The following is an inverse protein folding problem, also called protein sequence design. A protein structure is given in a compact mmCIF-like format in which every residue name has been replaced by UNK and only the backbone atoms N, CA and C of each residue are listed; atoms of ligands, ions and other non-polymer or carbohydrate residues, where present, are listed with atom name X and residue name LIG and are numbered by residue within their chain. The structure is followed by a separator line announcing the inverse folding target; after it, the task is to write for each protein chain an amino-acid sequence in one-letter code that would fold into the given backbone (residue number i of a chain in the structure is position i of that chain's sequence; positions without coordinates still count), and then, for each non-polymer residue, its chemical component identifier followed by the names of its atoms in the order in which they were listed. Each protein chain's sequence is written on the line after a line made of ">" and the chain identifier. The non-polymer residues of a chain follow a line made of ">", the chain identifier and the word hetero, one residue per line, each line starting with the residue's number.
data_IF_747559902513
#
_entry.id   IF_747559902513
#
_cell.length_a   1.000
_cell.length_b   1.000
_cell.length_c   1.000
_cell.angle_alpha   90.00
_cell.angle_beta   90.00
_cell.angle_gamma   90.00
#
_symmetry.space_group_name_H-M   'P 1'
#
loop_
_entity.id
_entity.type
_entity.pdbx_description
1 polymer ?
#
# COMPACT_ATOMS: atom_id res chain seq x y z
N UNK A 1 -17.57 9.33 -82.50
CA UNK A 1 -16.23 9.08 -81.92
C UNK A 1 -16.42 10.05 -80.34
N UNK A 2 -16.82 9.15 -79.57
CA UNK A 2 -16.65 10.03 -78.03
C UNK A 2 -15.59 10.71 -77.58
N UNK A 3 -14.89 11.73 -77.61
CA UNK A 3 -13.59 12.16 -77.21
C UNK A 3 -13.36 11.89 -75.59
N UNK A 4 -12.24 11.08 -75.77
CA UNK A 4 -11.22 10.54 -74.66
C UNK A 4 -10.67 11.41 -73.58
N UNK A 5 -11.65 11.73 -72.52
CA UNK A 5 -10.83 12.91 -71.74
C UNK A 5 -9.97 12.81 -70.25
N UNK A 6 -9.02 12.91 -70.78
CA UNK A 6 -7.92 12.29 -70.07
C UNK A 6 -7.46 13.72 -69.18
N UNK A 7 -8.28 14.64 -68.93
CA UNK A 7 -8.06 15.45 -67.99
C UNK A 7 -8.89 15.54 -66.78
N UNK A 8 -9.90 14.38 -66.89
CA UNK A 8 -10.82 13.78 -66.24
C UNK A 8 -10.44 12.49 -65.58
N UNK A 9 -9.54 11.19 -65.96
CA UNK A 9 -8.97 10.73 -65.91
C UNK A 9 -7.89 10.66 -64.68
N UNK A 10 -7.08 11.81 -65.00
CA UNK A 10 -5.88 12.28 -64.80
C UNK A 10 -6.26 12.97 -63.04
N UNK A 11 -7.38 13.54 -63.05
CA UNK A 11 -8.03 14.07 -62.21
C UNK A 11 -8.24 13.04 -60.82
N UNK A 12 -9.08 12.30 -61.58
CA UNK A 12 -9.74 11.08 -60.71
C UNK A 12 -8.73 10.08 -60.10
N UNK A 13 -7.10 10.03 -60.88
CA UNK A 13 -6.25 8.91 -60.28
C UNK A 13 -5.51 10.25 -59.31
N UNK A 14 -5.45 11.62 -59.36
CA UNK A 14 -4.64 12.39 -58.65
C UNK A 14 -5.54 11.76 -57.20
N UNK A 15 -6.90 12.09 -57.35
CA UNK A 15 -6.97 12.21 -55.84
C UNK A 15 -7.28 11.25 -55.08
N UNK A 16 -7.59 9.42 -55.93
CA UNK A 16 -7.13 8.30 -55.19
C UNK A 16 -5.68 8.05 -54.54
N UNK A 17 -4.98 8.74 -55.30
CA UNK A 17 -3.02 8.77 -54.76
C UNK A 17 -3.76 9.89 -53.62
N UNK A 18 -4.06 10.98 -53.69
CA UNK A 18 -4.33 11.17 -52.44
C UNK A 18 -4.88 10.73 -51.36
N UNK A 19 -5.87 10.51 -50.98
CA UNK A 19 -6.36 9.41 -50.45
C UNK A 19 -5.75 7.98 -49.85
N UNK A 20 -5.08 7.41 -50.53
CA UNK A 20 -4.33 6.27 -50.44
C UNK A 20 -2.93 6.88 -49.77
N UNK A 21 -2.66 7.96 -49.81
CA UNK A 21 -1.49 8.82 -49.29
C UNK A 21 -2.11 8.80 -47.59
N UNK A 22 -3.48 9.54 -47.47
CA UNK A 22 -3.84 9.99 -46.45
C UNK A 22 -4.25 8.74 -45.31
N UNK A 23 -4.98 7.94 -45.76
CA UNK A 23 -4.93 6.75 -45.48
C UNK A 23 -3.79 5.60 -44.95
N UNK A 24 -2.80 5.65 -45.45
CA UNK A 24 -1.15 5.22 -45.05
C UNK A 24 -0.91 6.11 -43.95
N UNK A 25 -0.73 7.58 -44.36
CA UNK A 25 -0.31 8.14 -43.04
C UNK A 25 -1.28 8.23 -41.88
N UNK A 26 -2.34 7.80 -41.93
CA UNK A 26 -3.28 7.33 -40.72
C UNK A 26 -2.68 6.27 -40.09
N UNK A 27 -2.77 5.17 -40.76
CA UNK A 27 -2.00 3.72 -40.22
C UNK A 27 -0.54 4.15 -39.67
N UNK A 28 -0.09 4.14 -40.33
CA UNK A 28 1.34 4.73 -39.79
C UNK A 28 1.44 5.42 -38.32
N UNK A 29 0.23 6.41 -38.38
CA UNK A 29 0.03 6.92 -37.19
C UNK A 29 -0.58 6.46 -36.02
N UNK A 30 -1.46 5.14 -36.82
CA UNK A 30 -2.10 4.73 -35.37
C UNK A 30 -1.14 3.79 -34.94
N UNK A 31 -0.64 2.97 -36.11
CA UNK A 31 0.61 2.42 -35.18
C UNK A 31 1.87 2.59 -34.71
N UNK A 32 2.05 3.81 -34.76
CA UNK A 32 3.25 4.47 -33.83
C UNK A 32 2.50 4.71 -32.48
N UNK A 33 0.93 5.46 -32.60
CA UNK A 33 0.12 5.74 -31.29
C UNK A 33 0.11 4.28 -30.26
N UNK A 34 -0.12 3.01 -31.06
CA UNK A 34 -0.75 2.13 -30.09
C UNK A 34 1.26 1.58 -29.46
N UNK A 35 1.65 1.74 -30.65
CA UNK A 35 3.70 1.11 -29.96
C UNK A 35 4.06 1.63 -28.65
N UNK A 36 3.91 3.25 -29.14
CA UNK A 36 4.57 4.58 -27.79
C UNK A 36 3.59 4.36 -27.07
N UNK A 37 2.37 4.09 -27.24
CA UNK A 37 1.41 4.03 -25.57
C UNK A 37 0.70 3.38 -25.67
N UNK A 38 1.24 1.80 -24.95
CA UNK A 38 0.32 0.59 -24.54
C UNK A 38 -0.68 0.88 -23.76
N UNK A 39 -1.74 0.30 -24.19
CA UNK A 39 -2.98 0.69 -23.32
C UNK A 39 -3.08 0.22 -22.13
N UNK A 40 -3.53 1.13 -21.27
CA UNK A 40 -2.98 0.89 -19.53
C UNK A 40 -3.76 0.13 -18.99
N UNK A 41 -5.23 -0.18 -19.75
CA UNK A 41 -5.98 -1.48 -19.11
C UNK A 41 -5.35 -2.27 -19.39
N UNK A 42 -4.65 -3.02 -20.49
CA UNK A 42 -3.22 -4.16 -21.18
C UNK A 42 -2.18 -4.48 -19.88
N UNK A 43 -1.83 -2.97 -19.51
CA UNK A 43 -0.68 -2.97 -18.39
C UNK A 43 -1.44 -3.18 -17.23
N UNK A 44 -2.04 -2.77 -16.66
CA UNK A 44 -2.45 -3.35 -15.22
C UNK A 44 -3.22 -4.62 -14.96
N UNK A 45 -3.96 -5.07 -16.05
CA UNK A 45 -3.95 -6.64 -15.88
C UNK A 45 -2.55 -7.58 -15.67
N UNK A 46 -1.26 -7.17 -16.59
CA UNK A 46 -0.45 -8.31 -16.55
C UNK A 46 0.24 -7.73 -15.60
N UNK A 47 0.07 -6.36 -14.86
CA UNK A 47 1.08 -6.39 -13.54
C UNK A 47 0.34 -6.89 -11.86
N UNK A 48 -1.28 -6.80 -12.29
CA UNK A 48 -2.33 -7.96 -11.66
C UNK A 48 -1.82 -9.29 -11.73
N UNK A 49 -2.03 -9.37 -12.86
CA UNK A 49 -1.40 -11.02 -13.00
C UNK A 49 -0.05 -11.58 -12.34
N UNK A 50 0.67 -10.34 -12.93
CA UNK A 50 2.45 -10.92 -12.00
C UNK A 50 2.64 -10.58 -10.79
N UNK A 51 1.35 -9.64 -10.36
CA UNK A 51 1.65 -9.79 -8.56
C UNK A 51 0.95 -10.82 -8.23
N UNK A 52 -0.03 -11.22 -8.06
CA UNK A 52 -0.46 -12.53 -8.19
C UNK A 52 0.22 -13.86 -7.96
N UNK A 53 0.98 -14.37 -9.49
CA UNK A 53 2.13 -14.80 -9.64
C UNK A 53 3.01 -15.04 -8.78
N UNK A 54 3.48 -13.63 -8.55
CA UNK A 54 4.60 -13.60 -7.43
C UNK A 54 4.44 -13.84 -5.96
N UNK A 55 2.92 -13.24 -5.51
CA UNK A 55 2.70 -13.46 -4.53
C UNK A 55 2.37 -15.37 -4.03
N UNK A 56 1.91 -15.90 -5.23
CA UNK A 56 1.72 -17.63 -5.19
C UNK A 56 3.14 -18.03 -4.64
N UNK A 57 4.06 -17.09 -5.45
CA UNK A 57 5.30 -18.04 -5.26
C UNK A 57 6.37 -17.93 -3.61
N UNK A 58 6.00 -16.65 -3.34
CA UNK A 58 6.26 -16.04 -2.40
C UNK A 58 5.55 -17.16 -0.96
N UNK A 59 4.26 -17.46 -1.04
CA UNK A 59 3.68 -18.39 -0.17
C UNK A 59 4.29 -19.43 -0.27
N UNK A 60 4.70 -20.24 -1.31
CA UNK A 60 4.88 -21.34 -1.97
C UNK A 60 6.59 -21.46 -0.88
N UNK A 61 6.86 -20.72 -0.70
CA UNK A 61 8.66 -20.64 -0.05
C UNK A 61 8.74 -20.54 1.33
N UNK A 62 6.86 -20.85 2.23
CA UNK A 62 7.11 -21.08 3.23
C UNK A 62 8.15 -20.22 4.00
N UNK A 63 8.08 -18.68 3.79
CA UNK A 63 8.95 -17.77 4.54
C UNK A 63 8.92 -17.89 6.64
N UNK A 64 9.58 -17.94 6.76
CA UNK A 64 9.49 -17.79 8.44
C UNK A 64 9.30 -16.45 9.16
N UNK A 65 8.79 -16.08 9.51
CA UNK A 65 8.90 -14.54 10.57
C UNK A 65 10.52 -14.65 11.37
N UNK A 66 10.50 -13.42 10.68
CA UNK A 66 11.74 -12.97 11.60
C UNK A 66 12.12 -12.62 13.35
N UNK A 67 12.74 -13.08 13.74
CA UNK A 67 12.95 -13.06 15.00
C UNK A 67 13.10 -11.31 15.55
N UNK A 68 12.37 -11.13 16.58
CA UNK A 68 12.18 -10.07 16.91
C UNK A 68 12.78 -9.43 17.91
N UNK A 69 13.80 -9.38 18.37
CA UNK A 69 14.93 -9.04 19.24
C UNK A 69 15.58 -7.57 19.42
N UNK A 70 15.35 -7.16 20.46
CA UNK A 70 15.78 -5.79 20.71
C UNK A 70 16.61 -5.75 22.39
N UNK A 71 17.51 -4.26 22.20
CA UNK A 71 17.52 -4.39 23.70
C UNK A 71 18.07 -2.97 24.12
N UNK A 72 17.40 -2.18 22.94
CA UNK A 72 17.90 -0.35 22.79
C UNK A 72 16.77 0.14 21.41
N UNK A 73 16.68 1.60 21.38
CA UNK A 73 16.13 1.71 20.49
C UNK A 73 16.22 1.64 19.14
N UNK A 74 17.70 1.68 18.73
CA UNK A 74 18.26 1.39 16.78
C UNK A 74 17.98 -0.09 17.15
N UNK A 75 18.17 -1.29 17.87
CA UNK A 75 17.77 -2.64 17.64
C UNK A 75 16.29 -2.44 17.69
N UNK A 76 15.67 -1.69 18.20
CA UNK A 76 14.33 -1.81 17.91
C UNK A 76 13.88 -1.78 16.81
N UNK A 77 14.21 -0.14 16.12
CA UNK A 77 14.00 0.33 15.07
C UNK A 77 14.66 -0.85 13.57
N UNK A 78 15.92 -1.77 13.67
CA UNK A 78 15.99 -2.69 12.92
C UNK A 78 15.27 -4.20 12.78
N UNK A 79 14.51 -4.52 14.37
CA UNK A 79 13.59 -5.47 14.22
C UNK A 79 12.59 -5.14 13.73
N UNK A 80 11.69 -3.95 13.58
CA UNK A 80 10.45 -3.30 12.94
C UNK A 80 10.90 -3.04 11.30
N UNK A 81 12.27 -2.64 10.93
CA UNK A 81 12.27 -3.03 9.50
C UNK A 81 12.32 -4.74 8.95
N UNK A 82 13.19 -5.44 9.76
CA UNK A 82 12.85 -7.05 9.31
C UNK A 82 11.66 -7.41 9.32
N UNK A 83 10.56 -7.13 10.49
CA UNK A 83 9.45 -7.40 10.16
C UNK A 83 8.73 -6.54 9.00
N UNK A 84 8.74 -5.53 8.60
CA UNK A 84 7.89 -4.95 7.85
C UNK A 84 8.19 -4.96 6.06
N UNK A 85 9.50 -5.70 6.11
CA UNK A 85 9.87 -6.22 5.07
C UNK A 85 9.46 -7.55 4.62
N UNK A 86 9.27 -8.63 6.09
CA UNK A 86 8.82 -10.04 5.63
C UNK A 86 7.30 -9.10 5.44
N UNK A 87 6.28 -8.51 5.90
CA UNK A 87 5.13 -8.49 5.92
C UNK A 87 4.99 -7.91 4.66
N UNK A 88 5.52 -6.99 3.82
CA UNK A 88 5.62 -6.34 2.36
C UNK A 88 6.27 -6.99 1.53
N UNK A 89 7.03 -8.45 1.80
CA UNK A 89 6.98 -9.54 0.43
C UNK A 89 5.26 -10.16 0.06
N UNK A 90 4.70 -9.91 1.32
CA UNK A 90 3.53 -10.68 1.19
C UNK A 90 2.35 -9.96 0.40
N UNK A 91 2.51 -8.38 0.62
CA UNK A 91 1.65 -7.54 0.83
C UNK A 91 1.90 -6.41 -0.92
N UNK A 92 0.66 -6.61 -1.82
CA UNK A 92 0.63 -5.79 -2.77
C UNK A 92 1.03 -3.99 -2.52
N UNK A 93 2.43 -3.78 -3.38
CA UNK A 93 2.56 -2.44 -3.47
C UNK A 93 1.72 -1.43 -2.61
N UNK A 94 0.38 -1.32 -3.66
CA UNK A 94 -0.70 -0.49 -3.40
C UNK A 94 -1.14 -0.48 -1.78
N UNK A 95 -1.17 -1.90 -1.39
CA UNK A 95 -1.12 -2.26 0.10
C UNK A 95 -0.21 -1.10 1.54
N UNK A 96 0.78 -1.08 0.64
CA UNK A 96 2.25 -0.87 1.69
C UNK A 96 1.81 0.45 2.41
N UNK A 97 2.16 0.51 3.46
CA UNK A 97 2.67 1.68 4.51
C UNK A 97 3.80 2.49 4.69
N UNK A 98 3.81 3.48 4.83
CA UNK A 98 5.49 3.94 4.95
C UNK A 98 6.30 3.80 5.94
N UNK A 99 7.31 2.63 6.01
CA UNK A 99 8.50 2.40 7.08
C UNK A 99 8.44 3.35 8.59
N UNK A 100 8.38 4.78 8.25
CA UNK A 100 8.56 5.30 9.03
C UNK A 100 7.43 5.65 9.75
N UNK A 101 6.30 5.47 9.52
CA UNK A 101 4.85 5.93 9.58
C UNK A 101 4.88 4.71 10.77
N UNK A 102 5.38 3.56 10.46
CA UNK A 102 4.88 2.27 11.41
C UNK A 102 5.78 2.31 12.38
N UNK A 103 6.82 2.96 12.03
CA UNK A 103 7.97 2.37 13.14
C UNK A 103 7.71 3.84 14.36
N UNK A 104 7.72 4.92 13.59
CA UNK A 104 7.33 6.22 14.83
C UNK A 104 6.11 6.08 15.73
N UNK A 105 5.26 5.07 15.02
CA UNK A 105 3.56 5.07 15.76
C UNK A 105 3.89 3.59 16.70
N UNK A 106 4.40 2.48 15.95
CA UNK A 106 5.15 1.82 17.34
C UNK A 106 5.96 2.12 18.29
N UNK A 107 7.18 3.04 18.22
CA UNK A 107 8.04 3.45 19.35
C UNK A 107 6.88 4.52 20.21
N UNK A 108 6.19 5.26 19.91
CA UNK A 108 5.50 5.96 20.62
C UNK A 108 4.24 5.14 21.39
N UNK A 109 3.68 4.67 20.68
CA UNK A 109 2.66 3.51 21.16
C UNK A 109 3.28 2.94 22.53
N UNK A 110 4.06 2.09 22.38
CA UNK A 110 4.93 1.14 23.28
C UNK A 110 6.26 1.73 23.91
N UNK A 111 6.07 2.49 23.81
CA UNK A 111 7.65 3.30 24.65
C UNK A 111 8.71 2.97 24.31
N UNK A 112 9.03 2.41 22.84
CA UNK A 112 10.19 1.69 22.14
C UNK A 112 10.02 0.42 22.11
N UNK A 113 8.88 -0.29 22.71
CA UNK A 113 8.68 -1.88 23.01
C UNK A 113 9.02 -2.30 24.42
N UNK A 114 8.95 -1.18 25.50
CA UNK A 114 9.40 -1.22 26.74
C UNK A 114 8.01 -1.35 27.18
N UNK A 115 7.18 -0.84 26.49
CA UNK A 115 5.61 -0.95 27.50
C UNK A 115 5.60 -2.55 28.02
N UNK A 116 4.27 -2.42 29.24
CA UNK A 116 4.13 -4.04 29.23
C UNK A 116 3.42 -4.60 28.03
N UNK A 117 2.24 -3.94 27.78
CA UNK A 117 1.42 -4.65 27.00
C UNK A 117 2.88 -5.02 25.42
N UNK A 118 3.71 -4.40 24.93
CA UNK A 118 4.28 -4.66 24.49
C UNK A 118 5.77 -6.02 24.86
N UNK A 119 5.91 -6.24 25.88
CA UNK A 119 6.23 -7.51 25.95
C UNK A 119 5.83 -8.40 27.03
N UNK A 120 4.59 -8.33 27.18
CA UNK A 120 3.83 -9.28 27.76
C UNK A 120 2.63 -9.71 26.58
N UNK A 121 2.27 -8.62 26.01
CA UNK A 121 0.88 -9.45 25.01
C UNK A 121 1.77 -9.09 23.26
N UNK A 122 2.84 -8.70 23.46
CA UNK A 122 3.51 -8.18 21.73
C UNK A 122 2.84 -7.05 21.03
N UNK A 123 2.07 -6.27 21.36
CA UNK A 123 1.09 -5.45 21.24
C UNK A 123 2.21 -4.25 21.06
N UNK A 124 2.22 -3.75 19.71
CA UNK A 124 3.14 -2.59 19.81
C UNK A 124 2.65 -1.24 19.65
N UNK A 125 0.89 -1.23 19.70
CA UNK A 125 0.31 -0.39 18.87
C UNK A 125 -1.26 0.04 20.04
N UNK A 126 -1.07 -0.77 20.97
CA UNK A 126 -2.08 -0.44 21.58
C UNK A 126 -3.21 -1.09 21.61
N UNK A 127 -3.54 -2.00 20.79
CA UNK A 127 -4.74 -2.25 20.05
C UNK A 127 -5.42 -2.76 20.92
N UNK A 128 -6.69 -2.81 20.94
CA UNK A 128 -7.78 -3.16 22.16
C UNK A 128 -8.62 -3.83 21.49
N UNK A 129 -9.63 -5.06 22.15
CA UNK A 129 -10.34 -6.32 21.82
C UNK A 129 -11.41 -6.42 23.00
N UNK A 130 -12.92 -6.10 22.14
CA UNK A 130 -13.70 -6.02 23.18
C UNK A 130 -14.72 -7.47 23.06
N UNK A 131 -13.73 -8.66 22.45
CA UNK A 131 -14.86 -9.90 22.45
C UNK A 131 -13.91 -10.47 23.79
N UNK A 132 -14.21 -11.35 24.87
CA UNK A 132 -13.42 -11.43 25.98
C UNK A 132 -12.89 -13.08 25.65
N UNK A 133 -12.97 -13.43 24.07
CA UNK A 133 -12.53 -14.52 23.64
C UNK A 133 -11.61 -14.67 23.27
N UNK A 134 -11.11 -13.14 22.57
CA UNK A 134 -9.88 -13.25 22.44
C UNK A 134 -8.82 -13.28 22.87
N UNK A 135 -7.39 -13.71 22.72
CA UNK A 135 -6.06 -13.14 23.75
C UNK A 135 -5.99 -11.97 24.23
N UNK A 136 -5.86 -11.52 25.51
CA UNK A 136 -5.76 -9.76 25.77
C UNK A 136 -5.02 -10.14 27.19
N UNK A 137 -4.34 -8.98 27.67
CA UNK A 137 -4.16 -8.22 28.59
C UNK A 137 -5.31 -7.41 29.10
N UNK A 138 -5.39 -7.31 30.23
CA UNK A 138 -6.20 -6.46 31.39
C UNK A 138 -5.15 -4.92 31.67
N UNK A 139 -6.01 -3.97 31.71
CA UNK A 139 -5.06 -2.50 32.27
C UNK A 139 -4.62 -3.01 33.57
N UNK A 140 -3.80 -2.51 33.74
CA UNK A 140 -3.14 -2.17 35.01
C UNK A 140 -3.95 -2.14 36.35
N UNK A 141 -3.81 -3.09 37.12
CA UNK A 141 -4.79 -2.74 38.58
C UNK A 141 -6.50 -3.59 38.24
N UNK A 142 -6.68 -3.98 36.79
CA UNK A 142 -7.97 -3.88 36.85
C UNK A 142 -7.85 -5.85 36.90
N UNK A 143 -8.71 -6.35 37.52
CA UNK A 143 -8.86 -8.02 37.87
C UNK A 143 -9.85 -8.83 36.98
N UNK A 144 -10.83 -7.60 36.29
CA UNK A 144 -12.08 -8.53 35.89
C UNK A 144 -12.60 -7.64 34.59
N UNK A 145 -12.86 -8.48 33.45
CA UNK A 145 -13.39 -8.24 32.43
C UNK A 145 -14.27 -6.75 32.69
N UNK A 146 -14.23 -6.02 32.19
CA UNK A 146 -14.83 -4.70 31.70
C UNK A 146 -15.45 -4.35 30.81
N UNK A 147 -15.48 -5.71 29.70
CA UNK A 147 -16.05 -5.06 28.21
C UNK A 147 -14.69 -4.59 27.08
N UNK A 148 -13.43 -4.79 27.71
CA UNK A 148 -12.59 -4.53 26.53
C UNK A 148 -11.01 -5.10 27.23
N UNK A 149 -10.06 -5.44 26.65
CA UNK A 149 -8.90 -5.61 27.07
C UNK A 149 -7.81 -5.07 26.04
N UNK A 150 -6.51 -5.47 26.18
CA UNK A 150 -5.54 -5.20 25.35
C UNK A 150 -5.10 -6.06 24.43
N UNK A 151 -5.43 -6.18 23.45
CA UNK A 151 -5.32 -7.70 22.60
C UNK A 151 -3.50 -8.18 22.94
N UNK A 152 -3.42 -9.47 22.57
CA UNK A 152 -2.10 -10.12 22.63
C UNK A 152 -2.40 -10.43 21.03
N UNK A 153 -0.87 -10.47 21.03
CA UNK A 153 -0.32 -11.37 19.82
C UNK A 153 0.56 -12.19 19.80
N UNK A 154 0.77 -13.46 18.68
CA UNK A 154 1.36 -13.85 18.70
C UNK A 154 3.06 -14.07 18.95
N UNK A 155 3.26 -12.88 17.96
CA UNK A 155 4.53 -12.25 18.13
C UNK A 155 4.25 -10.32 17.90
N UNK A 156 5.72 -9.67 18.16
CA UNK A 156 5.23 -8.50 17.55
C UNK A 156 5.32 -8.16 16.37
N UNK A 157 5.68 -9.30 15.28
CA UNK A 157 5.23 -8.90 13.75
C UNK A 157 3.95 -9.10 13.52
N UNK A 158 3.07 -10.53 14.28
CA UNK A 158 1.53 -10.43 14.22
C UNK A 158 0.86 -8.91 14.62
N UNK A 159 1.94 -8.32 15.26
CA UNK A 159 0.85 -7.01 16.09
C UNK A 159 1.06 -5.65 14.83
N UNK A 160 2.08 -5.59 14.00
CA UNK A 160 2.73 -4.91 13.07
C UNK A 160 1.96 -5.37 11.83
N UNK A 161 1.59 -6.37 11.46
CA UNK A 161 0.96 -7.70 10.22
C UNK A 161 -1.02 -6.77 10.39
N UNK A 162 -1.19 -6.88 11.72
CA UNK A 162 -2.17 -6.59 12.45
C UNK A 162 -2.78 -5.10 12.23
N UNK A 163 -1.86 -4.39 12.73
CA UNK A 163 -2.13 -2.41 12.00
C UNK A 163 -2.20 -2.01 10.51
N UNK A 164 -1.03 -3.49 10.04
CA UNK A 164 -1.53 -2.55 8.80
C UNK A 164 -2.42 -2.94 7.67
N UNK A 165 -2.81 -3.90 8.15
CA UNK A 165 -4.44 -4.86 8.11
C UNK A 165 -5.50 -4.04 8.36
N UNK A 166 -5.26 -3.66 9.80
CA UNK A 166 -6.35 -2.40 10.26
C UNK A 166 -6.48 -1.30 9.35
N UNK A 167 -5.44 -0.58 9.13
CA UNK A 167 -5.17 0.04 7.89
C UNK A 167 -5.31 -0.18 6.43
N UNK A 168 -5.59 -0.63 5.95
CA UNK A 168 -6.10 -1.47 4.57
C UNK A 168 -7.38 -1.78 4.53
N UNK A 169 -8.57 -2.12 5.82
CA UNK A 169 -9.53 -2.87 5.86
C UNK A 169 -10.67 -2.07 6.37
N UNK A 170 -10.06 -1.42 7.55
CA UNK A 170 -11.05 -0.66 8.40
C UNK A 170 -11.68 0.27 8.29
N UNK A 171 -13.09 0.59 7.91
CA UNK A 171 -13.88 1.70 7.77
C UNK A 171 -13.39 3.35 7.85
N UNK A 172 -12.76 3.43 9.68
CA UNK A 172 -12.15 4.68 9.73
C UNK A 172 -11.16 5.14 9.17
N UNK A 173 -10.44 4.40 8.79
CA UNK A 173 -9.01 4.40 7.87
C UNK A 173 -8.99 4.72 6.28
N UNK A 174 -10.85 5.01 6.08
CA UNK A 174 -10.81 5.34 4.64
C UNK A 174 -10.24 6.60 4.15
N UNK A 175 -10.05 7.70 4.47
CA UNK A 175 -9.18 8.89 3.86
C UNK A 175 -7.62 8.46 4.10
N UNK A 176 -7.05 7.72 4.56
CA UNK A 176 -5.56 7.30 4.90
C UNK A 176 -5.50 6.48 3.26
N UNK A 177 -6.68 5.75 2.65
CA UNK A 177 -6.35 4.76 1.47
C UNK A 177 -6.10 5.64 0.87
N UNK A 178 -7.34 6.76 0.81
CA UNK A 178 -7.67 7.47 -0.30
C UNK A 178 -6.58 8.53 -1.04
N UNK A 179 -5.94 9.07 0.25
CA UNK A 179 -4.35 10.07 -0.17
C UNK A 179 -3.63 8.75 -0.62
N UNK A 180 -3.07 7.90 0.07
CA UNK A 180 -2.37 6.80 -0.42
C UNK A 180 -2.31 6.66 -1.71
N UNK A 181 -3.40 6.47 -2.14
CA UNK A 181 -4.02 5.72 -3.79
C UNK A 181 -3.82 6.80 -4.42
N UNK A 182 -4.41 8.31 -4.43
CA UNK A 182 -3.73 9.73 -4.86
C UNK A 182 -1.86 9.85 -4.87
N UNK A 183 -1.24 9.76 -4.27
CA UNK A 183 -0.14 9.57 -4.30
C UNK A 183 0.44 8.64 -5.01
N UNK A 184 0.03 7.49 -5.10
CA UNK A 184 0.68 6.57 -6.11
C UNK A 184 0.17 6.52 -7.22
N UNK A 185 -1.10 6.76 -7.47
CA UNK A 185 -1.76 7.38 -8.97
C UNK A 185 -0.92 8.53 -9.62
N UNK A 186 -0.63 9.64 -8.72
CA UNK A 186 0.79 10.06 -9.42
C UNK A 186 2.20 10.26 -9.62
N UNK A 187 2.30 8.66 -8.95
CA UNK A 187 3.92 8.55 -9.33
C UNK A 187 4.26 9.21 -8.40
N UNK A 188 3.90 9.54 -7.10
CA UNK A 188 4.89 10.11 -6.08
C UNK A 188 5.02 9.12 -5.15
N UNK A 189 6.36 9.46 -4.27
CA UNK A 189 6.66 8.23 -2.80
C UNK A 189 5.74 9.14 -2.00
N UNK A 190 5.14 8.10 -1.06
CA UNK A 190 4.46 7.80 0.14
C UNK A 190 4.87 8.62 0.89
N UNK A 191 4.35 9.84 1.49
CA UNK A 191 5.00 10.70 2.36
C UNK A 191 4.22 10.77 3.84
N UNK A 192 4.59 9.86 4.70
CA UNK A 192 4.44 9.45 5.87
C UNK A 192 3.91 10.76 6.94
N UNK A 193 4.33 11.66 6.71
CA UNK A 193 4.00 13.09 7.87
C UNK A 193 2.45 13.87 7.02
N UNK A 194 2.26 13.03 5.58
CA UNK A 194 0.93 13.95 4.88
C UNK A 194 -0.01 12.56 5.60
N UNK A 195 0.21 11.34 5.78
CA UNK A 195 -0.64 10.19 5.39
C UNK A 195 -0.98 9.68 7.23
N UNK A 196 0.24 10.29 7.76
CA UNK A 196 -0.09 10.70 9.40
C UNK A 196 -1.32 11.44 10.13
N UNK A 197 -1.39 12.09 8.59
CA UNK A 197 -2.55 13.17 9.79
C UNK A 197 -3.99 12.64 8.97
N UNK A 198 -4.20 11.40 8.52
CA UNK A 198 -5.53 10.93 8.00
C UNK A 198 -5.60 9.58 9.38
N UNK A 199 -5.03 9.65 10.71
CA UNK A 199 -4.95 8.63 11.44
C UNK A 199 -5.78 10.04 12.64
N UNK A 200 -6.79 10.63 12.80
CA UNK A 200 -7.24 11.12 13.45
C UNK A 200 -8.19 10.29 14.41
N UNK A 201 -9.07 9.10 14.06
CA UNK A 201 -9.73 8.03 14.50
C UNK A 201 -8.37 6.93 15.72
N UNK A 202 -7.33 7.01 15.05
CA UNK A 202 -6.68 5.97 15.57
C UNK A 202 -6.71 6.71 17.26
N UNK A 203 -5.55 7.89 17.75
CA UNK A 203 -5.89 8.76 19.16
C UNK A 203 -6.48 9.41 19.40
N UNK A 204 -7.48 9.88 20.87
CA UNK A 204 -8.49 10.43 21.17
C UNK A 204 -7.61 11.91 21.38
N UNK A 205 -6.10 11.61 21.51
CA UNK A 205 -4.96 12.77 22.29
C UNK A 205 -5.15 13.19 20.89
N UNK A 206 -4.85 14.72 21.25
CA UNK A 206 -4.84 16.01 20.60
C UNK A 206 -3.21 15.59 19.70
N UNK A 207 -3.25 17.04 18.80
CA UNK A 207 -1.56 17.02 18.32
C UNK A 207 -1.48 15.34 18.06
N UNK A 208 -1.63 14.30 18.13
CA UNK A 208 -1.40 12.72 17.80
C UNK A 208 -0.65 13.15 16.81
N UNK A 209 -0.69 13.53 15.47
CA UNK A 209 0.25 13.53 14.18
C UNK A 209 1.81 14.12 14.47
N UNK A 210 1.25 14.97 15.31
CA UNK A 210 2.60 15.48 15.50
C UNK A 210 3.31 15.79 16.26
N UNK A 211 2.86 14.33 17.26
CA UNK A 211 3.84 13.24 18.46
C UNK A 211 4.37 12.20 17.56
N UNK A 212 3.52 11.36 16.67
CA UNK A 212 4.30 10.37 15.65
C UNK A 212 5.48 11.34 14.70
N UNK A 213 4.86 12.22 14.27
CA UNK A 213 5.83 13.15 13.46
C UNK A 213 6.95 13.49 13.67
N UNK A 214 6.93 13.62 15.40
CA UNK A 214 8.63 13.53 16.40
C UNK A 214 9.25 11.92 16.29
N UNK A 215 8.62 11.18 15.84
CA UNK A 215 9.22 9.78 16.01
C UNK A 215 9.85 9.50 14.47
N UNK A 216 9.24 10.19 13.63
CA UNK A 216 9.89 10.01 12.19
C UNK A 216 11.26 10.70 11.63
#
# INVERSE_FOLDING_TARGET
>A
MAKFNWDKLLHTSWLYTKIFFAVLALCVASYVYGTYKPNESAISKVNEELDIFYMNEIKAMDLQEPEFTYNNDIQFVRAMHKCINFINFTLPKDKRVPYEMIIGQAALESAWGQSRFAKEANNLFGIRTWNKDTPHLLPQGVTKWRGWGVKSFASKCDSVQYYVDLLNNHSAYKEFRELRQKMIDKNQMLDALQLIKKLDKFSTTKDYDARVARMI
#
